data_IF_043120515993
#
_entry.id   IF_043120515993
#
_cell.length_a   1.000
_cell.length_b   1.000
_cell.length_c   1.000
_cell.angle_alpha   90.00
_cell.angle_beta   90.00
_cell.angle_gamma   90.00
#
_symmetry.space_group_name_H-M   'P 1'
#
loop_
_entity.id
_entity.type
_entity.pdbx_description
1 polymer ?
#
# COMPACT_ATOMS: atom_id res chain seq x y z
N UNK A 1 20.34 13.60 -21.55
CA UNK A 1 20.37 14.39 -20.15
C UNK A 1 21.45 15.48 -20.60
N UNK A 2 21.28 16.45 -19.54
CA UNK A 2 21.80 18.01 -19.73
C UNK A 2 23.56 17.28 -19.60
N UNK A 3 24.93 17.37 -20.60
CA UNK A 3 26.16 16.59 -20.49
C UNK A 3 26.98 18.36 -19.66
N UNK A 4 26.55 19.21 -19.52
CA UNK A 4 27.55 20.36 -19.14
C UNK A 4 27.30 20.42 -17.23
N UNK A 5 26.54 19.92 -16.81
CA UNK A 5 26.29 19.65 -15.18
C UNK A 5 25.66 20.88 -15.14
N UNK A 6 25.10 21.55 -15.21
CA UNK A 6 24.06 22.64 -15.40
C UNK A 6 22.98 22.06 -14.96
N UNK A 7 22.44 22.48 -13.37
CA UNK A 7 21.35 22.07 -12.58
C UNK A 7 20.42 22.31 -13.45
N UNK A 8 19.12 21.61 -13.05
CA UNK A 8 17.69 22.38 -14.00
C UNK A 8 16.88 22.72 -12.15
N UNK A 9 16.41 24.25 -12.48
CA UNK A 9 15.98 25.49 -11.45
C UNK A 9 14.52 24.39 -11.61
N UNK A 10 14.41 23.77 -10.14
CA UNK A 10 13.41 23.28 -9.70
C UNK A 10 12.37 23.90 -8.62
N UNK A 11 10.66 24.47 -9.07
CA UNK A 11 10.41 24.85 -8.22
C UNK A 11 9.09 23.86 -8.04
N UNK A 12 7.98 24.39 -7.27
CA UNK A 12 6.83 23.54 -6.83
C UNK A 12 5.74 23.78 -8.27
N UNK A 13 5.05 22.91 -8.37
CA UNK A 13 3.69 23.26 -9.79
C UNK A 13 2.70 24.35 -8.86
N UNK A 14 1.78 24.90 -9.44
CA UNK A 14 0.78 25.41 -8.74
C UNK A 14 0.16 25.01 -7.78
N UNK A 15 0.42 23.94 -7.45
CA UNK A 15 -0.15 22.55 -6.51
C UNK A 15 0.13 22.72 -5.14
N UNK A 16 1.91 23.07 -4.91
CA UNK A 16 2.74 22.90 -4.20
C UNK A 16 3.62 21.41 -4.49
N UNK A 17 3.21 20.35 -5.55
CA UNK A 17 3.68 19.31 -6.09
C UNK A 17 5.15 19.51 -6.76
N UNK A 18 5.20 18.19 -7.28
CA UNK A 18 6.55 18.11 -8.49
C UNK A 18 6.10 18.32 -9.76
N UNK A 19 6.84 19.13 -10.50
CA UNK A 19 6.49 19.10 -11.86
C UNK A 19 6.57 18.14 -12.51
N UNK A 20 5.51 17.98 -13.69
CA UNK A 20 5.19 16.81 -14.17
C UNK A 20 5.80 15.38 -14.45
N UNK A 21 7.05 16.46 -15.68
CA UNK A 21 8.97 16.32 -15.84
C UNK A 21 9.14 15.42 -15.15
N UNK A 22 9.41 16.17 -13.84
CA UNK A 22 9.98 15.18 -12.56
C UNK A 22 9.14 14.38 -12.55
N UNK A 23 8.24 14.09 -12.27
CA UNK A 23 7.36 12.99 -12.00
C UNK A 23 7.43 11.47 -13.33
N UNK A 24 7.69 12.16 -13.89
CA UNK A 24 7.79 10.57 -15.44
C UNK A 24 9.44 10.14 -15.19
N UNK A 25 10.56 11.29 -14.73
CA UNK A 25 11.84 10.95 -14.75
C UNK A 25 12.22 9.66 -13.86
N UNK A 26 11.34 10.30 -12.49
CA UNK A 26 11.45 9.57 -10.99
C UNK A 26 10.86 7.64 -11.44
N UNK A 27 9.36 7.47 -12.38
CA UNK A 27 9.28 6.49 -12.78
C UNK A 27 10.45 5.61 -13.70
N UNK A 28 11.12 6.18 -14.58
CA UNK A 28 11.83 5.68 -15.35
C UNK A 28 12.83 5.28 -14.50
N UNK A 29 13.83 6.16 -13.79
CA UNK A 29 14.87 5.60 -13.11
C UNK A 29 14.68 4.34 -12.14
N UNK A 30 13.41 4.62 -11.43
CA UNK A 30 13.26 3.52 -10.45
C UNK A 30 12.44 2.10 -11.95
N UNK A 31 11.98 2.07 -12.60
CA UNK A 31 11.97 1.17 -13.78
C UNK A 31 13.26 0.40 -14.20
N UNK A 32 14.14 0.82 -14.34
CA UNK A 32 15.28 0.68 -15.13
C UNK A 32 16.54 -0.05 -14.52
N UNK A 33 16.48 0.28 -12.69
CA UNK A 33 18.02 0.23 -11.91
C UNK A 33 17.39 -0.36 -10.98
N UNK A 34 16.42 -1.13 -10.56
CA UNK A 34 16.16 -1.96 -9.70
C UNK A 34 17.00 -3.38 -9.83
N UNK A 35 17.57 -3.07 -8.31
CA UNK A 35 18.71 -4.65 -8.53
C UNK A 35 18.29 -5.86 -8.46
N UNK A 36 16.91 -5.79 -7.63
CA UNK A 36 16.31 -7.36 -7.01
C UNK A 36 14.47 -7.06 -7.09
N UNK A 37 13.76 -7.67 -6.31
CA UNK A 37 12.50 -7.85 -6.47
C UNK A 37 11.74 -7.61 -5.46
N UNK A 38 10.59 -5.72 -6.02
CA UNK A 38 10.58 -5.84 -4.66
C UNK A 38 9.02 -5.69 -5.01
N UNK A 39 8.16 -6.23 -3.49
CA UNK A 39 6.57 -6.12 -4.25
C UNK A 39 6.03 -4.52 -3.26
N UNK A 40 7.13 -4.37 -3.00
CA UNK A 40 6.48 -2.68 -2.27
C UNK A 40 7.59 -1.55 -1.92
N UNK A 41 7.40 -0.46 -1.72
CA UNK A 41 8.62 0.78 -1.94
C UNK A 41 8.74 0.61 -0.51
N UNK A 42 8.08 0.29 0.63
CA UNK A 42 8.41 0.46 1.71
C UNK A 42 9.68 -1.11 1.81
N UNK A 43 10.32 -1.98 0.75
CA UNK A 43 10.99 -2.90 0.66
C UNK A 43 12.54 -2.89 0.51
N UNK A 44 12.45 -1.81 -0.44
CA UNK A 44 13.46 -1.00 -1.07
C UNK A 44 14.12 -1.21 0.04
N UNK A 45 15.67 -1.05 -0.54
CA UNK A 45 16.97 -1.19 0.44
C UNK A 45 16.81 0.66 0.54
N UNK A 46 17.49 1.02 1.41
CA UNK A 46 17.77 2.44 2.13
C UNK A 46 18.62 3.12 1.06
N UNK A 47 19.40 2.38 1.18
CA UNK A 47 20.71 2.78 0.01
C UNK A 47 20.13 2.94 -1.43
N UNK A 48 19.18 2.71 -1.82
CA UNK A 48 18.81 2.88 -2.89
C UNK A 48 17.93 4.15 -3.04
N UNK A 49 17.19 3.89 -1.95
CA UNK A 49 16.54 5.37 -1.45
C UNK A 49 17.41 6.70 -1.86
N UNK A 50 18.50 6.33 -1.25
CA UNK A 50 19.26 7.51 -1.09
C UNK A 50 20.59 7.57 -2.21
N UNK A 51 20.55 6.45 -3.17
CA UNK A 51 21.11 6.69 -4.22
C UNK A 51 19.77 7.38 -5.37
N UNK A 52 18.84 7.19 -6.00
CA UNK A 52 18.18 7.65 -6.22
C UNK A 52 18.05 8.75 -5.74
N UNK A 53 17.77 9.64 -4.96
CA UNK A 53 17.86 10.61 -4.30
C UNK A 53 19.00 11.54 -4.69
N UNK A 54 20.17 11.21 -4.10
CA UNK A 54 21.39 11.36 -5.22
C UNK A 54 21.13 11.99 -6.40
N UNK A 55 21.15 11.13 -7.27
CA UNK A 55 20.85 11.13 -8.46
C UNK A 55 19.91 12.29 -8.63
N UNK A 56 18.52 12.80 -8.05
CA UNK A 56 17.50 13.61 -8.00
C UNK A 56 18.62 14.88 -8.07
N UNK A 57 19.19 14.87 -6.55
CA UNK A 57 19.30 16.37 -6.18
C UNK A 57 20.49 16.81 -7.18
N UNK A 58 21.40 15.81 -7.88
CA UNK A 58 22.57 16.36 -8.98
C UNK A 58 21.98 16.80 -10.11
N UNK A 59 21.00 16.19 -10.22
CA UNK A 59 20.07 16.72 -11.47
C UNK A 59 19.13 18.33 -11.18
N UNK A 60 19.08 18.67 -10.40
CA UNK A 60 17.76 19.42 -10.09
C UNK A 60 18.27 20.54 -8.45
N UNK A 61 17.80 22.14 -8.83
CA UNK A 61 18.35 22.84 -8.23
C UNK A 61 17.48 23.68 -7.63
N UNK A 62 17.12 23.85 -5.79
CA UNK A 62 16.02 24.30 -5.54
C UNK A 62 16.57 25.27 -4.34
N UNK A 63 15.72 26.02 -3.62
CA UNK A 63 16.03 26.35 -2.28
C UNK A 63 16.17 25.90 -1.24
N UNK A 64 17.20 25.81 -0.48
CA UNK A 64 17.31 25.19 0.74
C UNK A 64 15.79 25.32 1.47
N UNK A 65 15.38 26.15 1.64
CA UNK A 65 14.34 26.64 2.72
C UNK A 65 13.00 25.43 2.67
N UNK A 66 13.37 24.72 1.08
CA UNK A 66 11.75 24.22 0.88
C UNK A 66 12.58 22.53 0.86
N UNK A 67 14.17 22.03 1.04
CA UNK A 67 14.34 21.04 0.99
C UNK A 67 13.48 19.55 1.31
N UNK A 68 13.63 19.66 2.89
CA UNK A 68 12.28 18.84 3.30
C UNK A 68 11.35 19.06 2.47
N UNK A 69 10.55 19.45 2.09
CA UNK A 69 9.14 19.62 1.83
C UNK A 69 9.38 18.97 -0.09
N UNK A 70 10.96 19.10 -0.94
CA UNK A 70 10.75 18.11 -1.56
C UNK A 70 11.47 16.94 -1.45
N UNK A 71 11.96 17.26 -0.41
CA UNK A 71 12.34 15.50 -0.56
C UNK A 71 11.17 14.22 0.15
N UNK A 72 10.17 15.21 0.85
CA UNK A 72 9.01 14.71 1.08
C UNK A 72 7.88 14.17 -0.43
N UNK A 73 7.92 15.35 -1.10
CA UNK A 73 6.81 15.10 -2.79
C UNK A 73 7.72 13.79 -2.95
N UNK A 74 9.32 14.09 -3.41
CA UNK A 74 9.65 13.44 -4.04
C UNK A 74 9.60 11.68 -3.44
N UNK A 75 9.93 11.79 -2.32
CA UNK A 75 9.52 10.27 -1.42
C UNK A 75 8.18 9.72 -2.08
N UNK A 76 7.13 10.26 -1.67
CA UNK A 76 5.24 10.18 -1.86
C UNK A 76 5.44 10.04 -3.30
N UNK A 77 5.71 10.74 -4.36
CA UNK A 77 5.84 10.19 -6.00
C UNK A 77 6.03 9.33 -5.93
N UNK A 78 7.65 8.79 -5.96
CA UNK A 78 8.06 7.76 -6.10
C UNK A 78 7.55 6.40 -5.53
N UNK A 79 7.18 6.69 -3.99
CA UNK A 79 6.43 5.33 -3.64
C UNK A 79 4.98 5.25 -4.29
N UNK A 80 4.30 5.86 -5.21
CA UNK A 80 3.16 6.28 -5.54
C UNK A 80 3.57 5.74 -6.99
N UNK A 81 4.63 5.79 -7.75
CA UNK A 81 4.72 5.65 -9.03
C UNK A 81 5.09 4.72 -9.02
N UNK A 82 6.36 3.99 -8.03
CA UNK A 82 6.58 2.25 -8.04
C UNK A 82 5.34 1.49 -7.76
N UNK A 83 4.33 1.63 -6.97
CA UNK A 83 3.36 1.06 -6.94
C UNK A 83 2.51 0.79 -7.85
N UNK A 84 2.34 1.72 -8.42
CA UNK A 84 1.62 1.94 -9.75
C UNK A 84 2.23 0.92 -11.07
N UNK A 85 3.91 1.33 -11.37
CA UNK A 85 4.12 0.74 -12.43
C UNK A 85 4.48 -1.07 -12.00
N UNK A 86 4.50 -1.27 -10.94
CA UNK A 86 4.26 -2.93 -10.62
C UNK A 86 2.73 -3.05 -10.43
N UNK A 87 2.29 -2.65 -10.39
CA UNK A 87 0.24 -2.85 -10.82
C UNK A 87 0.38 -3.11 -12.03
N UNK A 88 0.74 -2.39 -13.17
CA UNK A 88 0.82 -2.12 -14.90
C UNK A 88 1.22 -3.32 -15.01
N UNK A 89 2.32 -3.38 -14.66
CA UNK A 89 3.23 -4.82 -15.51
C UNK A 89 2.47 -5.90 -14.61
N UNK A 90 2.34 -6.13 -13.24
CA UNK A 90 1.42 -7.46 -13.24
C UNK A 90 0.59 -7.83 -13.72
N UNK A 91 -0.37 -6.60 -14.34
CA UNK A 91 -1.89 -6.77 -14.85
C UNK A 91 -1.11 -7.38 -16.44
N UNK A 92 0.02 -6.61 -16.96
CA UNK A 92 -0.12 -6.96 -17.94
C UNK A 92 0.57 -8.28 -18.60
N UNK A 93 1.25 -9.24 -17.85
CA UNK A 93 2.08 -10.39 -17.54
C UNK A 93 0.86 -11.29 -17.25
N UNK A 94 -0.34 -11.00 -16.13
CA UNK A 94 -1.35 -11.50 -15.73
C UNK A 94 -2.23 -12.33 -16.90
N UNK A 95 -2.44 -11.19 -17.71
CA UNK A 95 -3.06 -11.50 -19.06
C UNK A 95 -2.25 -12.48 -19.92
N UNK A 96 -1.64 -12.77 -19.83
CA UNK A 96 -0.31 -13.83 -20.55
C UNK A 96 0.76 -14.65 -19.89
N UNK A 97 -0.41 -15.27 -18.70
CA UNK A 97 -0.30 -16.44 -17.60
C UNK A 97 1.09 -16.34 -17.17
N UNK A 98 1.72 -14.83 -17.06
CA UNK A 98 3.29 -14.89 -16.63
C UNK A 98 4.12 -15.22 -17.40
N UNK A 99 3.99 -15.48 -18.83
CA UNK A 99 4.96 -16.38 -19.40
C UNK A 99 5.66 -15.41 -20.14
N UNK A 100 5.32 -14.26 -20.61
CA UNK A 100 6.47 -12.91 -21.38
C UNK A 100 6.72 -12.09 -20.67
N UNK A 101 8.24 -12.23 -20.45
CA UNK A 101 8.44 -11.42 -19.74
C UNK A 101 8.87 -10.11 -20.60
N UNK A 102 9.08 -8.83 -20.10
CA UNK A 102 9.03 -7.51 -20.70
C UNK A 102 10.78 -7.70 -21.74
N UNK A 103 10.73 -7.46 -22.61
CA UNK A 103 12.26 -6.89 -23.50
C UNK A 103 13.10 -6.41 -22.34
N UNK A 104 13.00 -5.19 -22.08
CA UNK A 104 14.13 -4.64 -21.03
C UNK A 104 14.30 -5.27 -20.19
N UNK A 105 13.36 -5.97 -19.53
CA UNK A 105 13.68 -6.56 -17.72
C UNK A 105 14.83 -7.73 -17.62
N UNK A 106 15.52 -7.62 -16.57
CA UNK A 106 16.53 -8.82 -16.38
C UNK A 106 15.71 -9.97 -16.20
N UNK A 107 16.02 -11.39 -16.65
CA UNK A 107 14.89 -12.34 -16.22
C UNK A 107 15.34 -13.15 -15.51
N UNK A 108 16.05 -12.63 -14.28
CA UNK A 108 16.68 -13.71 -13.00
C UNK A 108 15.56 -12.27 -12.05
N UNK A 109 15.50 -11.09 -12.58
CA UNK A 109 14.79 -10.42 -11.73
C UNK A 109 13.09 -10.61 -11.77
N UNK A 110 12.83 -11.05 -13.21
CA UNK A 110 11.50 -11.35 -13.49
C UNK A 110 10.91 -12.69 -12.95
N UNK A 111 11.87 -13.55 -13.20
CA UNK A 111 11.66 -14.88 -12.09
C UNK A 111 11.35 -14.53 -11.15
N UNK A 112 11.71 -13.83 -10.18
CA UNK A 112 11.72 -13.74 -8.77
C UNK A 112 10.17 -12.83 -8.92
N UNK A 113 9.99 -11.47 -9.44
CA UNK A 113 9.33 -10.92 -9.13
C UNK A 113 7.67 -12.29 -9.48
N UNK A 114 7.28 -12.80 -10.45
CA UNK A 114 6.72 -13.78 -10.90
C UNK A 114 6.35 -14.71 -9.91
N UNK A 115 7.70 -15.67 -8.79
CA UNK A 115 7.12 -15.67 -7.86
C UNK A 115 6.81 -15.47 -7.37
N UNK A 116 7.20 -14.23 -6.23
CA UNK A 116 6.52 -13.73 -5.16
C UNK A 116 4.81 -13.12 -5.94
N UNK A 117 4.62 -12.91 -6.88
CA UNK A 117 2.95 -12.80 -7.26
C UNK A 117 2.17 -13.84 -7.61
N UNK A 118 2.95 -15.53 -8.15
CA UNK A 118 2.31 -16.43 -7.52
C UNK A 118 1.82 -17.21 -6.20
N UNK A 119 2.91 -16.52 -5.27
CA UNK A 119 2.99 -16.92 -4.12
C UNK A 119 1.79 -16.12 -3.41
N UNK A 120 1.76 -15.18 -3.68
CA UNK A 120 0.84 -14.31 -3.09
C UNK A 120 -0.48 -14.50 -3.61
N UNK A 121 -0.96 -14.92 -4.99
CA UNK A 121 -2.04 -15.38 -5.49
C UNK A 121 -2.40 -17.05 -4.55
N UNK A 122 -1.32 -17.82 -4.53
CA UNK A 122 -2.06 -19.33 -3.67
C UNK A 122 -2.55 -19.04 -2.24
N UNK A 123 -1.53 -17.64 -1.91
CA UNK A 123 -2.14 -17.19 -0.40
C UNK A 123 -3.13 -16.53 -0.07
N UNK A 124 -3.58 -15.62 -0.91
CA UNK A 124 -4.69 -15.23 -0.72
C UNK A 124 -6.44 -16.52 -1.01
N UNK A 125 -5.94 -16.88 -2.31
CA UNK A 125 -6.79 -18.02 -2.52
C UNK A 125 -6.98 -18.94 -1.19
N UNK A 126 -6.24 -19.83 -0.75
CA UNK A 126 -6.11 -20.53 0.44
C UNK A 126 -6.94 -19.57 1.15
N UNK A 127 -6.54 -18.11 2.02
CA UNK A 127 -7.33 -17.53 2.92
C UNK A 127 -8.76 -17.51 2.79
N UNK A 128 -9.02 -17.29 1.45
CA UNK A 128 -10.74 -17.15 0.70
C UNK A 128 -11.12 -18.56 1.03
N UNK A 129 -10.68 -19.82 0.88
CA UNK A 129 -11.32 -21.14 1.31
C UNK A 129 -11.36 -21.49 2.93
N UNK A 130 -10.23 -21.04 3.34
CA UNK A 130 -10.04 -20.92 4.97
C UNK A 130 -12.00 -20.18 5.65
N UNK A 131 -12.34 -18.74 4.95
CA UNK A 131 -13.30 -18.08 5.41
C UNK A 131 -14.33 -18.75 4.54
N UNK A 132 -14.37 -19.72 3.30
CA UNK A 132 -15.71 -20.26 3.01
C UNK A 132 -15.82 -21.44 3.99
N UNK A 133 -15.06 -22.35 3.97
CA UNK A 133 -14.93 -23.83 4.36
C UNK A 133 -15.33 -23.72 5.98
N UNK A 134 -15.16 -22.54 6.90
CA UNK A 134 -15.39 -22.56 8.02
C UNK A 134 -13.93 -22.99 8.94
N UNK A 135 -13.21 -21.68 9.52
CA UNK A 135 -12.63 -21.47 10.64
C UNK A 135 -12.17 -22.57 11.60
N UNK A 136 -10.97 -23.41 11.43
CA UNK A 136 -10.98 -23.99 12.80
C UNK A 136 -10.11 -23.57 13.33
N UNK A 137 -10.11 -22.73 14.45
CA UNK A 137 -9.78 -22.25 15.41
C UNK A 137 -7.80 -22.56 15.93
N UNK A 138 -8.42 -24.09 15.74
CA UNK A 138 -6.84 -24.61 16.04
C UNK A 138 -5.16 -24.91 15.86
N UNK A 139 -5.53 -24.11 14.37
CA UNK A 139 -4.17 -23.68 13.64
C UNK A 139 -3.24 -22.53 14.16
N UNK A 140 -2.37 -22.41 14.86
CA UNK A 140 -1.69 -21.42 15.79
C UNK A 140 -1.61 -20.17 14.68
N UNK A 141 -1.82 -19.15 15.27
CA UNK A 141 -2.04 -18.15 13.73
C UNK A 141 -0.87 -17.66 13.83
N UNK A 142 0.28 -17.49 14.41
CA UNK A 142 1.81 -17.97 14.63
C UNK A 142 2.62 -18.85 13.28
N UNK A 143 2.28 -19.83 13.22
CA UNK A 143 2.30 -20.75 11.65
C UNK A 143 1.95 -20.74 10.86
N UNK A 144 0.69 -20.10 10.70
CA UNK A 144 0.24 -19.57 9.35
C UNK A 144 1.03 -18.49 8.93
N UNK A 145 1.57 -17.52 9.52
CA UNK A 145 2.06 -16.44 9.40
C UNK A 145 3.25 -16.37 8.64
N UNK A 146 4.03 -17.44 9.43
CA UNK A 146 5.61 -18.17 9.38
C UNK A 146 5.80 -18.68 7.96
N UNK A 147 4.46 -19.44 7.73
CA UNK A 147 4.53 -20.30 5.98
C UNK A 147 4.07 -19.09 4.67
N UNK A 148 3.53 -18.03 5.63
CA UNK A 148 3.35 -16.86 4.40
C UNK A 148 4.52 -15.73 4.30
N UNK A 149 5.33 -15.61 4.73
CA UNK A 149 6.11 -14.42 4.94
C UNK A 149 7.19 -15.72 3.98
N UNK A 150 7.48 -16.47 3.52
CA UNK A 150 8.27 -17.22 2.38
C UNK A 150 9.47 -17.27 3.64
N UNK A 151 9.45 -18.57 4.02
CA UNK A 151 11.04 -19.54 4.20
C UNK A 151 12.08 -18.40 4.89
N UNK A 152 11.99 -18.80 6.62
CA UNK A 152 13.27 -18.48 7.17
C UNK A 152 13.57 -19.73 7.17
N UNK A 153 14.68 -20.35 7.05
CA UNK A 153 15.47 -21.58 6.93
C UNK A 153 15.36 -22.88 7.82
N UNK A 154 14.15 -23.65 8.10
CA UNK A 154 14.24 -25.17 9.18
C UNK A 154 15.58 -25.29 9.73
N UNK A 155 16.41 -25.06 9.22
CA UNK A 155 18.19 -25.25 9.73
C UNK A 155 18.62 -24.91 10.49
N UNK A 156 18.28 -23.80 10.87
CA UNK A 156 18.92 -22.77 12.04
C UNK A 156 18.10 -22.61 13.39
N UNK A 157 17.19 -24.19 13.71
CA UNK A 157 16.47 -24.15 14.68
C UNK A 157 16.85 -25.15 15.30
N UNK A 158 17.80 -26.33 15.14
CA UNK A 158 17.72 -27.68 15.28
C UNK A 158 18.77 -27.89 16.33
N UNK A 159 19.19 -26.90 16.81
CA UNK A 159 20.35 -26.41 18.03
C UNK A 159 19.73 -25.84 19.32
N UNK A 160 18.60 -25.02 18.70
CA UNK A 160 17.78 -24.30 19.98
C UNK A 160 17.13 -25.84 20.71
N UNK A 161 17.79 -26.22 21.88
CA UNK A 161 16.61 -27.33 22.81
C UNK A 161 15.80 -26.24 23.47
N UNK A 162 14.34 -26.43 22.94
CA UNK A 162 13.59 -25.63 23.41
C UNK A 162 12.87 -26.55 24.63
N UNK A 163 13.62 -26.82 25.55
CA UNK A 163 13.35 -27.56 27.16
C UNK A 163 13.06 -26.42 28.04
N UNK A 164 13.75 -25.06 27.24
CA UNK A 164 13.55 -24.05 28.76
C UNK A 164 11.95 -24.07 29.07
N UNK A 165 11.59 -24.04 30.01
CA UNK A 165 10.19 -23.55 30.62
C UNK A 165 10.50 -21.95 30.97
N UNK A 166 9.31 -21.29 30.10
CA UNK A 166 9.02 -19.68 30.52
C UNK A 166 9.21 -19.35 31.69
N UNK A 167 9.81 -19.77 33.05
CA UNK A 167 10.18 -19.25 34.22
C UNK A 167 11.55 -18.90 34.52
N UNK A 168 12.12 -20.04 33.52
CA UNK A 168 13.77 -19.23 33.73
C UNK A 168 14.56 -18.22 33.33
N UNK A 169 14.04 -17.70 32.41
CA UNK A 169 14.54 -16.75 31.66
C UNK A 169 14.60 -15.33 32.16
N UNK A 170 13.98 -15.42 33.63
CA UNK A 170 13.82 -13.69 33.73
C UNK A 170 12.71 -13.06 33.61
N UNK A 171 12.11 -13.55 32.66
CA UNK A 171 11.24 -12.40 31.74
C UNK A 171 9.94 -12.35 32.63
N UNK A 172 9.55 -11.65 33.42
CA UNK A 172 8.55 -10.76 33.57
C UNK A 172 7.28 -11.10 33.11
N UNK A 173 6.77 -12.15 32.89
CA UNK A 173 5.37 -12.08 31.65
C UNK A 173 4.38 -11.23 33.31
N UNK A 174 4.52 -9.64 32.87
CA UNK A 174 3.43 -8.74 33.29
C UNK A 174 2.64 -9.26 32.28
N UNK A 175 0.97 -9.99 32.67
CA UNK A 175 0.40 -10.34 32.35
C UNK A 175 -0.17 -8.79 31.10
N UNK A 176 0.42 -8.74 29.96
CA UNK A 176 -0.29 -8.12 29.04
C UNK A 176 -1.85 -8.20 28.91
N UNK A 177 -2.26 -7.32 29.55
CA UNK A 177 -3.80 -7.02 29.33
C UNK A 177 -3.82 -7.03 28.06
N UNK A 178 -4.83 -7.56 27.72
CA UNK A 178 -5.58 -7.60 26.24
C UNK A 178 -5.81 -6.47 25.29
N UNK A 179 -4.82 -5.76 24.31
CA UNK A 179 -4.75 -4.83 23.66
C UNK A 179 -5.71 -3.95 23.78
N UNK A 180 -6.10 -3.64 24.30
CA UNK A 180 -7.59 -2.44 24.19
C UNK A 180 -7.13 -1.78 23.05
N UNK A 181 -7.38 -1.75 21.89
CA UNK A 181 -7.00 -1.19 20.75
C UNK A 181 -7.64 0.44 21.28
N UNK A 182 -6.79 1.54 21.38
CA UNK A 182 -6.87 2.86 21.44
C UNK A 182 -8.51 3.41 21.12
N UNK A 183 -9.09 3.68 21.88
CA UNK A 183 -10.55 4.09 21.56
C UNK A 183 -10.34 5.02 20.72
N UNK A 184 -10.12 4.94 19.32
CA UNK A 184 -10.20 6.13 18.24
C UNK A 184 -11.11 6.93 18.42
N UNK A 185 -11.16 8.33 19.45
CA UNK A 185 -12.22 9.14 19.30
C UNK A 185 -12.71 8.86 18.16
N UNK A 186 -13.83 9.36 17.53
CA UNK A 186 -14.27 9.57 16.72
C UNK A 186 -14.04 10.81 16.11
N UNK A 187 -13.45 11.04 15.18
CA UNK A 187 -12.76 12.48 14.79
C UNK A 187 -14.10 13.38 14.41
N UNK A 188 -13.74 14.50 14.71
CA UNK A 188 -15.14 15.38 14.80
C UNK A 188 -15.67 15.57 13.66
N UNK A 189 -14.73 15.34 12.78
CA UNK A 189 -15.46 14.90 10.99
C UNK A 189 -15.79 14.00 10.79
N UNK A 190 -15.94 12.69 11.53
CA UNK A 190 -16.96 11.51 11.77
C UNK A 190 -18.27 11.89 12.05
N UNK A 191 -18.38 12.34 13.16
CA UNK A 191 -19.53 12.94 13.90
C UNK A 191 -20.65 14.09 12.95
N UNK A 192 -19.25 15.13 12.23
CA UNK A 192 -20.17 16.05 11.57
C UNK A 192 -20.46 14.90 10.08
N UNK A 193 -20.28 14.24 10.04
CA UNK A 193 -20.83 13.46 8.82
C UNK A 193 -21.66 12.69 8.89
N UNK A 194 -21.55 12.09 10.15
CA UNK A 194 -22.94 11.75 10.45
C UNK A 194 -24.62 11.72 11.02
N UNK A 195 -24.36 13.53 11.08
CA UNK A 195 -25.42 14.54 11.56
C UNK A 195 -25.51 15.03 10.27
N UNK A 196 -24.59 15.19 9.13
CA UNK A 196 -25.01 15.53 8.14
C UNK A 196 -26.00 14.25 6.95
N UNK A 197 -25.65 13.20 7.43
CA UNK A 197 -26.58 11.72 6.51
C UNK A 197 -27.99 11.50 7.29
N UNK A 198 -28.02 11.80 8.86
CA UNK A 198 -29.31 11.72 9.44
C UNK A 198 -29.78 13.09 8.67
N UNK A 199 -29.67 14.15 8.70
CA UNK A 199 -30.09 15.47 8.03
C UNK A 199 -30.71 15.20 7.07
N UNK A 200 -30.08 14.54 6.05
CA UNK A 200 -30.39 14.36 4.49
C UNK A 200 -31.47 13.03 3.81
N UNK A 201 -31.22 12.08 5.39
CA UNK A 201 -32.29 11.31 5.53
C UNK A 201 -33.98 11.70 5.94
N UNK A 202 -33.85 12.75 6.98
CA UNK A 202 -34.70 13.22 7.36
C UNK A 202 -35.49 14.05 6.27
N UNK A 203 -34.93 14.65 5.32
CA UNK A 203 -35.21 15.87 4.50
C UNK A 203 -35.95 14.66 3.24
N UNK A 204 -35.02 14.04 2.90
CA UNK A 204 -35.57 12.42 1.81
C UNK A 204 -36.61 12.01 2.11
N UNK A 205 -36.91 11.87 3.57
CA UNK A 205 -38.62 11.27 4.62
C UNK A 205 -39.51 12.30 3.82
N UNK A 206 -39.41 13.36 4.19
CA UNK A 206 -40.64 14.54 3.80
C UNK A 206 -40.69 14.70 2.43
N UNK A 207 -39.85 14.57 1.50
CA UNK A 207 -40.08 14.78 0.10
C UNK A 207 -41.01 13.86 -0.14
N UNK A 208 -40.79 12.33 0.35
CA UNK A 208 -41.30 11.42 -0.09
C UNK A 208 -43.12 11.41 0.27
N UNK A 209 -43.04 12.11 1.47
CA UNK A 209 -44.23 12.30 2.37
C UNK A 209 -45.10 13.80 1.20
N UNK A 210 -44.64 14.15 0.98
CA UNK A 210 -45.04 15.68 0.21
C UNK A 210 -45.78 15.01 -1.19
N UNK A 211 -44.90 13.62 -2.02
CA UNK A 211 -44.96 12.91 -3.23
C UNK A 211 -45.95 12.66 -2.78
N UNK A 212 -46.31 11.92 -2.06
CA UNK A 212 -47.43 10.63 -1.36
C UNK A 212 -48.51 11.84 -1.77
N UNK A 213 -48.67 12.73 -1.04
CA UNK A 213 -49.91 13.65 -0.52
C UNK A 213 -50.35 14.78 -2.05
N UNK A 214 -49.73 14.65 -2.47
CA UNK A 214 -49.60 15.44 -4.05
C UNK A 214 -50.53 14.35 -5.16
N UNK A 215 -49.43 12.89 -4.82
CA UNK A 215 -50.47 12.04 -5.98
C UNK A 215 -51.55 11.52 -5.47
N UNK A 216 -51.93 11.56 -4.05
CA UNK A 216 -53.22 11.81 -3.55
C UNK A 216 -54.48 12.73 -4.23
N UNK A 217 -53.95 13.75 -3.83
CA UNK A 217 -54.60 14.74 -4.45
C UNK A 217 -55.22 14.94 -5.59
N UNK A 218 -53.80 14.61 -6.76
CA UNK A 218 -54.32 14.40 -7.91
C UNK A 218 -55.29 13.25 -8.65
N UNK A 219 -55.04 12.37 -7.40
CA UNK A 219 -56.36 11.27 -7.96
C UNK A 219 -57.73 11.75 -7.33
N UNK A 220 -57.66 12.29 -6.34
CA UNK A 220 -59.08 13.24 -5.76
C UNK A 220 -59.83 13.51 -6.89
N UNK A 221 -58.78 14.23 -7.33
CA UNK A 221 -59.22 15.62 -8.72
C UNK A 221 -59.64 14.92 -10.09
N UNK A 222 -59.30 13.70 -10.44
CA UNK A 222 -59.98 12.62 -11.22
C UNK A 222 -61.57 12.00 -11.09
N UNK A 223 -61.89 11.93 -10.21
CA UNK A 223 -63.13 11.54 -9.25
C UNK A 223 -64.63 12.66 -9.94
#
# INVERSE_FOLDING_TARGET
MPTDGTKIPLGLDDYGGLPQKVRRQIVVQLRENLPDAYTAWGQVLRELWDMYWNIFSQTYEWDPTIEKTIKDLWNMTARIKFKHALGELKAKCAKRNFQAKPPDMNPELWAKLVHLWTEEKLTVEYATRQKEEGFDPTIPHGEILLRAIGGVKKGWLKDLDIHTHPQDIGVSTSRREPFRPPIIGQSNRTIELEQTIESLKADNHSLRQTQMALLADNDSLQQ
#
